data_IF_695524703057
#
_entry.id   IF_695524703057
#
_cell.length_a   1.000
_cell.length_b   1.000
_cell.length_c   1.000
_cell.angle_alpha   90.00
_cell.angle_beta   90.00
_cell.angle_gamma   90.00
#
_symmetry.space_group_name_H-M   'P 1'
#
loop_
_entity.id
_entity.type
_entity.pdbx_description
1 polymer ?
#
# COMPACT_ATOMS: atom_id res chain seq x y z
N UNK A 1 67.62 -7.45 -4.13
CA UNK A 1 68.01 -7.46 -2.93
C UNK A 1 66.86 -6.79 -2.05
N UNK A 2 65.91 -7.62 -1.50
CA UNK A 2 66.51 -8.73 -0.63
C UNK A 2 66.38 -8.19 1.27
N UNK A 3 65.25 -7.98 1.52
CA UNK A 3 64.95 -8.08 2.67
C UNK A 3 65.94 -7.86 4.10
N UNK A 4 65.21 -7.41 5.57
CA UNK A 4 65.40 -7.62 6.64
C UNK A 4 66.52 -6.92 7.26
N UNK A 5 66.89 -6.14 8.54
CA UNK A 5 65.97 -6.53 9.66
C UNK A 5 65.90 -5.71 11.09
N UNK A 6 64.79 -6.16 11.78
CA UNK A 6 64.89 -5.64 12.92
C UNK A 6 66.12 -5.08 14.06
N UNK A 7 65.85 -3.82 15.36
CA UNK A 7 64.72 -3.35 15.99
C UNK A 7 64.98 -2.74 16.52
N UNK A 8 64.80 -1.94 17.71
CA UNK A 8 64.49 -3.19 19.07
C UNK A 8 62.99 -1.98 19.89
N UNK A 9 62.63 -2.41 21.25
CA UNK A 9 62.38 -1.74 22.19
C UNK A 9 62.81 -0.30 22.67
N UNK A 10 61.68 0.73 23.40
CA UNK A 10 61.70 0.85 25.00
C UNK A 10 60.54 1.06 24.96
N UNK A 11 59.58 0.41 26.14
CA UNK A 11 58.24 0.94 26.80
C UNK A 11 58.27 1.51 28.02
N UNK A 12 57.34 2.43 28.18
CA UNK A 12 56.82 3.07 29.54
C UNK A 12 55.97 3.84 29.36
N UNK A 13 54.34 3.26 30.00
CA UNK A 13 53.49 3.86 30.90
C UNK A 13 52.59 4.81 30.28
N UNK A 14 51.86 4.95 30.24
CA UNK A 14 50.28 4.82 31.45
C UNK A 14 50.08 6.34 31.51
N UNK A 15 49.19 7.32 31.75
CA UNK A 15 48.23 6.74 31.96
C UNK A 15 46.82 7.62 31.38
N UNK A 16 45.72 6.94 31.42
CA UNK A 16 44.71 7.55 31.55
C UNK A 16 43.96 9.30 30.87
N UNK A 17 43.12 8.93 29.94
CA UNK A 17 41.93 9.76 29.56
C UNK A 17 41.04 9.55 29.03
N UNK A 18 39.54 8.97 29.75
CA UNK A 18 38.53 8.24 29.27
C UNK A 18 38.26 9.56 28.94
N UNK A 19 37.71 9.58 27.74
CA UNK A 19 37.21 10.44 26.48
C UNK A 19 35.93 10.05 25.91
N UNK A 20 34.40 10.45 26.99
CA UNK A 20 33.44 9.34 26.15
C UNK A 20 32.67 10.26 25.34
N UNK A 21 32.55 10.35 24.43
CA UNK A 21 31.69 10.15 23.02
C UNK A 21 31.18 8.89 22.29
N UNK A 22 30.35 8.45 22.47
CA UNK A 22 28.78 8.33 21.81
C UNK A 22 28.75 8.13 20.59
N UNK A 23 28.59 7.09 20.39
CA UNK A 23 28.53 6.82 18.92
C UNK A 23 27.15 7.70 18.10
N UNK A 24 27.83 7.97 16.84
CA UNK A 24 26.85 8.89 15.42
C UNK A 24 26.28 8.34 14.81
N UNK A 25 24.87 7.86 15.70
CA UNK A 25 23.65 7.44 15.29
C UNK A 25 22.39 8.41 15.12
N UNK A 26 22.99 9.07 14.18
CA UNK A 26 21.66 10.06 13.43
C UNK A 26 21.29 8.66 12.36
N UNK A 27 20.26 8.18 13.01
CA UNK A 27 18.83 8.20 12.89
C UNK A 27 18.37 9.07 11.89
N UNK A 28 18.64 8.81 10.61
CA UNK A 28 17.29 9.27 9.63
C UNK A 28 15.96 9.00 9.76
N UNK A 29 15.57 9.59 10.86
CA UNK A 29 14.22 9.74 11.44
C UNK A 29 13.98 10.84 10.22
N UNK A 30 13.65 10.43 9.31
CA UNK A 30 12.96 11.12 7.93
C UNK A 30 11.58 11.90 8.60
N UNK A 31 11.35 13.09 8.26
CA UNK A 31 10.49 13.87 8.67
C UNK A 31 9.24 13.09 9.05
N UNK A 32 8.56 13.08 10.16
CA UNK A 32 7.27 12.76 10.74
C UNK A 32 6.55 14.44 10.24
N UNK A 33 5.89 14.10 9.04
CA UNK A 33 5.13 15.68 8.41
C UNK A 33 4.47 14.79 7.51
N UNK A 34 3.28 13.60 8.31
CA UNK A 34 2.88 13.23 7.12
C UNK A 34 1.63 14.18 6.53
N UNK A 35 2.12 13.29 5.02
CA UNK A 35 1.38 14.17 3.91
C UNK A 35 -0.28 14.09 4.48
N UNK A 36 -0.99 15.15 4.35
CA UNK A 36 -2.14 15.73 4.90
C UNK A 36 -3.26 15.23 3.96
N UNK A 37 -2.98 14.65 2.69
CA UNK A 37 -3.66 14.75 1.59
C UNK A 37 -3.52 13.46 1.16
N UNK A 38 -2.91 12.41 1.83
CA UNK A 38 -2.84 10.92 1.43
C UNK A 38 -4.16 10.53 2.23
N UNK A 39 -4.43 9.37 1.87
CA UNK A 39 -5.86 8.55 2.50
C UNK A 39 -5.26 7.61 2.99
N UNK A 40 -6.50 7.27 4.40
CA UNK A 40 -6.32 6.23 5.04
C UNK A 40 -6.71 4.73 4.91
N UNK A 41 -5.72 3.97 4.52
CA UNK A 41 -6.68 2.70 3.86
C UNK A 41 -7.49 1.85 4.93
N UNK A 42 -7.41 1.79 6.14
CA UNK A 42 -7.97 1.20 7.38
C UNK A 42 -9.26 1.96 7.18
N UNK A 43 -9.58 2.99 7.17
CA UNK A 43 -10.79 3.93 6.80
C UNK A 43 -11.32 3.33 5.62
N UNK A 44 -10.58 3.31 4.36
CA UNK A 44 -10.97 2.95 2.81
C UNK A 44 -11.95 1.26 2.78
N UNK A 45 -10.94 0.47 3.70
CA UNK A 45 -11.23 -0.60 3.56
C UNK A 45 -12.86 -0.74 4.42
N UNK A 46 -13.02 -0.31 5.68
CA UNK A 46 -13.67 -0.14 6.78
C UNK A 46 -15.53 0.06 6.08
N UNK A 47 -15.37 1.11 4.91
CA UNK A 47 -16.53 1.08 4.23
C UNK A 47 -17.12 0.44 3.18
N UNK A 48 -16.19 -0.14 3.22
CA UNK A 48 -16.46 -1.55 1.33
C UNK A 48 -16.86 -2.94 2.23
N UNK A 49 -15.97 -3.12 3.41
CA UNK A 49 -16.13 -4.84 3.59
C UNK A 49 -16.69 -4.75 5.17
N UNK A 50 -17.21 -6.22 5.26
CA UNK A 50 -17.28 -6.72 6.74
C UNK A 50 -16.59 -7.19 7.28
N UNK A 51 -15.24 -8.24 6.91
CA UNK A 51 -14.26 -8.84 6.36
C UNK A 51 -13.54 -7.77 8.05
N UNK A 52 -13.16 -8.32 8.48
CA UNK A 52 -11.77 -7.23 9.79
C UNK A 52 -10.67 -7.04 9.36
N UNK A 53 -10.05 -6.21 9.10
CA UNK A 53 -8.67 -5.42 8.07
C UNK A 53 -7.67 -6.57 8.42
N UNK A 54 -7.51 -7.08 9.44
CA UNK A 54 -6.50 -7.51 9.63
C UNK A 54 -6.65 -8.92 9.78
N UNK A 55 -7.40 -9.25 9.23
CA UNK A 55 -7.87 -10.31 8.20
C UNK A 55 -7.42 -10.68 6.57
N UNK A 56 -6.87 -9.33 6.03
CA UNK A 56 -6.45 -9.20 4.81
C UNK A 56 -5.07 -8.47 5.08
N UNK A 57 -4.46 -8.94 3.62
CA UNK A 57 -3.24 -8.17 3.64
C UNK A 57 -3.27 -6.87 2.61
N UNK A 58 -2.63 -5.93 3.23
CA UNK A 58 -2.51 -4.37 2.18
C UNK A 58 -1.30 -5.43 1.41
N UNK A 59 -1.29 -5.57 0.10
CA UNK A 59 -0.53 -5.35 -0.66
C UNK A 59 0.32 -3.64 -1.52
N UNK A 60 -0.75 -3.09 -1.57
CA UNK A 60 -0.38 -1.54 -2.40
C UNK A 60 -1.53 -0.88 -2.21
N UNK A 61 -1.55 0.43 -2.16
CA UNK A 61 -2.47 1.13 -1.73
C UNK A 61 -1.91 2.68 -2.99
N UNK A 62 -2.90 3.64 -2.40
CA UNK A 62 -2.61 4.89 -3.38
C UNK A 62 -4.16 5.71 -2.82
N UNK A 63 -3.89 7.41 -2.82
CA UNK A 63 -5.11 8.02 -3.29
C UNK A 63 -4.63 9.69 -2.72
N UNK A 64 -5.70 10.23 -3.27
CA UNK A 64 -5.56 11.83 -2.57
C UNK A 64 -6.97 12.59 -2.38
N UNK A 65 -6.92 12.86 -1.40
CA UNK A 65 -8.03 14.16 -0.84
C UNK A 65 -8.17 15.61 -1.42
N UNK A 66 -7.12 16.08 -2.32
CA UNK A 66 -6.75 16.85 -2.85
C UNK A 66 -7.73 17.10 -4.48
N UNK A 67 -8.44 18.45 -3.89
CA UNK A 67 -9.74 18.51 -5.24
C UNK A 67 -11.18 17.31 -5.17
N UNK A 68 -10.64 16.94 -4.21
CA UNK A 68 -11.93 15.40 -4.16
C UNK A 68 -11.37 14.02 -3.82
N UNK A 69 -12.10 13.19 -3.80
CA UNK A 69 -11.37 11.97 -2.85
C UNK A 69 -11.54 10.86 -4.02
N UNK A 70 -10.12 10.17 -4.13
CA UNK A 70 -9.84 9.19 -4.91
C UNK A 70 -8.72 8.47 -4.26
N UNK A 71 -9.03 7.39 -3.40
CA UNK A 71 -8.49 6.06 -3.22
C UNK A 71 -8.73 4.28 -3.48
N UNK A 72 -7.58 3.81 -3.27
CA UNK A 72 -7.48 2.50 -3.90
C UNK A 72 -7.07 1.43 -3.28
N UNK A 73 -6.85 0.47 -2.75
CA UNK A 73 -6.46 -0.47 -2.37
C UNK A 73 -6.01 -1.74 -3.22
N UNK A 74 -5.07 -2.51 -3.02
CA UNK A 74 -4.87 -4.18 -3.59
C UNK A 74 -4.34 -4.92 -2.40
N UNK A 75 -5.72 -5.70 -2.43
CA UNK A 75 -5.52 -6.87 -1.31
C UNK A 75 -5.33 -7.75 -1.51
N UNK A 76 -4.60 -9.04 -0.34
CA UNK A 76 -4.57 -10.27 -0.30
C UNK A 76 -5.54 -10.78 0.40
N UNK A 77 -6.25 -12.03 0.16
CA UNK A 77 -7.26 -13.06 0.88
C UNK A 77 -7.07 -14.48 1.03
N UNK A 78 -5.94 -14.39 1.35
CA UNK A 78 -4.93 -15.95 1.50
C UNK A 78 -5.47 -16.52 2.30
N UNK A 79 -6.20 -16.68 3.44
CA UNK A 79 -7.14 -16.56 4.36
C UNK A 79 -8.40 -16.61 4.53
N UNK A 80 -9.20 -16.04 4.23
CA UNK A 80 -10.50 -15.76 4.19
C UNK A 80 -11.04 -14.55 3.58
N UNK A 81 -12.64 -15.46 3.48
CA UNK A 81 -13.20 -14.46 2.10
C UNK A 81 -13.59 -13.37 2.46
N UNK A 82 -13.74 -12.43 1.17
CA UNK A 82 -13.86 -10.83 1.09
C UNK A 82 -15.36 -10.40 1.32
N UNK A 83 -15.68 -10.14 2.21
CA UNK A 83 -17.06 -9.58 2.44
C UNK A 83 -17.16 -8.29 2.11
N UNK A 84 -18.16 -7.98 1.03
CA UNK A 84 -18.36 -6.69 0.73
C UNK A 84 -19.84 -6.14 1.77
N UNK A 85 -19.40 -5.20 2.29
CA UNK A 85 -20.26 -4.38 2.89
C UNK A 85 -21.50 -3.81 1.77
N UNK A 86 -22.98 -4.31 1.88
CA UNK A 86 -24.03 -3.75 0.94
C UNK A 86 -23.75 -4.19 -0.48
N UNK A 87 -23.22 -5.80 -0.73
CA UNK A 87 -23.06 -6.77 -1.56
C UNK A 87 -24.04 -6.46 -2.87
N UNK A 88 -25.36 -6.41 -2.24
CA UNK A 88 -26.63 -6.28 -3.54
C UNK A 88 -26.78 -5.38 -4.02
N UNK A 89 -26.26 -3.71 -3.75
CA UNK A 89 -25.60 -2.83 -4.49
C UNK A 89 -24.61 -2.58 -4.83
N UNK A 90 -24.16 -3.57 -5.31
CA UNK A 90 -22.78 -3.87 -6.72
C UNK A 90 -23.06 -4.75 -7.68
N UNK A 91 -23.14 -3.92 -9.16
CA UNK A 91 -23.50 -4.83 -10.40
C UNK A 91 -22.28 -5.27 -10.76
N UNK A 92 -22.61 -6.30 -11.29
CA UNK A 92 -21.93 -6.89 -12.60
C UNK A 92 -21.22 -5.58 -14.11
N UNK A 93 -19.89 -5.37 -14.04
CA UNK A 93 -19.62 -4.75 -15.32
C UNK A 93 -18.32 -5.01 -16.18
N UNK A 94 -18.42 -4.53 -17.25
CA UNK A 94 -17.27 -4.90 -18.54
C UNK A 94 -15.99 -4.67 -17.51
N UNK A 95 -14.95 -6.02 -17.56
CA UNK A 95 -13.68 -4.86 -17.02
C UNK A 95 -12.71 -4.27 -17.35
N UNK A 96 -13.34 -3.92 -18.47
CA UNK A 96 -12.19 -3.04 -19.44
C UNK A 96 -11.71 -1.83 -18.70
N UNK A 97 -12.79 -0.68 -18.32
CA UNK A 97 -12.28 0.41 -17.76
C UNK A 97 -11.90 0.48 -16.44
N UNK A 98 -12.13 -0.30 -15.61
CA UNK A 98 -11.92 -1.27 -13.91
C UNK A 98 -10.57 -1.66 -14.35
N UNK A 99 -10.18 -2.10 -14.88
CA UNK A 99 -8.90 -2.66 -15.24
C UNK A 99 -7.99 -2.53 -15.58
N UNK A 100 -8.30 -1.45 -16.42
CA UNK A 100 -6.88 -0.25 -16.75
C UNK A 100 -6.59 0.73 -16.15
N UNK A 101 -7.90 1.24 -15.21
CA UNK A 101 -7.55 2.19 -14.66
C UNK A 101 -6.65 1.66 -13.40
N UNK A 102 -6.73 0.30 -12.86
CA UNK A 102 -6.17 -0.32 -11.90
C UNK A 102 -4.84 -0.45 -12.71
N UNK A 103 -4.62 -1.24 -13.70
CA UNK A 103 -2.90 -1.37 -14.15
C UNK A 103 -2.16 -0.01 -14.48
N UNK A 104 -3.24 1.21 -14.46
CA UNK A 104 -2.23 2.37 -14.79
C UNK A 104 -1.85 3.16 -13.24
N UNK A 105 -2.66 2.53 -12.11
CA UNK A 105 -2.43 3.39 -11.16
C UNK A 105 -1.33 2.12 -9.75
N UNK A 106 -1.54 0.77 -9.95
CA UNK A 106 -0.33 0.04 -9.80
C UNK A 106 0.23 -1.14 -10.54
N UNK A 107 0.86 -0.48 -11.76
CA UNK A 107 1.32 -1.66 -12.79
C UNK A 107 1.46 -3.21 -12.77
N UNK A 108 -0.03 -3.89 -12.27
CA UNK A 108 -0.16 -5.06 -12.35
C UNK A 108 -0.53 -5.80 -13.82
N UNK A 109 0.83 -6.21 -14.52
CA UNK A 109 0.05 -6.45 -15.69
C UNK A 109 -0.83 -7.81 -15.95
N UNK A 110 -1.46 -8.29 -14.56
CA UNK A 110 -1.94 -9.61 -14.65
C UNK A 110 -3.85 -9.32 -14.67
N UNK A 111 -3.74 -7.32 -14.70
CA UNK A 111 -5.10 -7.01 -14.86
C UNK A 111 -5.49 -6.78 -16.48
N UNK A 112 -4.29 -7.12 -16.99
CA UNK A 112 -4.24 -6.85 -18.94
C UNK A 112 -3.99 -8.60 -19.03
N UNK A 113 -3.47 -9.55 -18.72
CA UNK A 113 -2.78 -10.61 -18.88
C UNK A 113 -4.48 -11.53 -19.21
N UNK A 114 -4.82 -11.60 -17.57
CA UNK A 114 -5.74 -12.46 -17.37
C UNK A 114 -7.45 -12.08 -17.53
N UNK A 115 -7.82 -11.18 -18.34
CA UNK A 115 -9.13 -10.42 -18.08
C UNK A 115 -10.20 -11.63 -17.96
N UNK A 116 -10.04 -13.10 -18.59
CA UNK A 116 -10.64 -13.84 -18.78
C UNK A 116 -11.32 -14.61 -17.10
N UNK A 117 -10.71 -14.32 -16.41
CA UNK A 117 -10.54 -14.82 -14.95
C UNK A 117 -10.75 -13.75 -13.73
N UNK A 118 -11.00 -12.34 -14.32
CA UNK A 118 -11.94 -11.45 -13.52
C UNK A 118 -12.88 -10.84 -13.36
N UNK A 119 -13.32 -10.87 -12.01
CA UNK A 119 -14.46 -10.33 -12.23
C UNK A 119 -14.84 -8.70 -11.40
N UNK A 120 -15.70 -8.17 -12.48
CA UNK A 120 -15.48 -6.70 -11.99
C UNK A 120 -17.07 -6.37 -11.47
N UNK A 121 -17.05 -5.67 -10.48
CA UNK A 121 -18.42 -4.81 -9.91
C UNK A 121 -18.06 -3.06 -9.87
N UNK A 122 -19.21 -2.72 -9.51
CA UNK A 122 -19.11 -1.20 -9.90
C UNK A 122 -20.84 -1.35 -8.35
N UNK A 123 -20.68 -0.33 -7.64
CA UNK A 123 -21.22 0.08 -6.59
C UNK A 123 -22.42 1.27 -7.78
N UNK A 124 -23.70 0.84 -7.37
CA UNK A 124 -24.57 1.27 -8.11
C UNK A 124 -25.50 2.14 -7.24
N UNK A 125 -25.96 2.09 -5.89
CA UNK A 125 -26.90 3.01 -5.51
C UNK A 125 -26.52 4.29 -5.67
N UNK A 126 -27.96 4.66 -5.57
CA UNK A 126 -28.17 6.28 -5.84
C UNK A 126 -28.45 7.24 -4.82
N UNK A 127 -28.40 6.91 -3.90
CA UNK A 127 -29.24 7.02 -2.40
C UNK A 127 -28.27 7.97 -2.10
N UNK A 128 -26.78 7.70 -2.30
CA UNK A 128 -25.40 8.23 -2.24
C UNK A 128 -25.25 9.39 -3.21
N UNK A 129 -25.80 10.54 -3.30
CA UNK A 129 -26.00 11.53 -4.80
C UNK A 129 -23.88 12.36 -4.21
N UNK A 130 -23.43 11.62 -2.99
CA UNK A 130 -22.33 12.01 -3.03
C UNK A 130 -20.82 11.14 -3.72
N UNK A 131 -21.34 10.00 -3.62
CA UNK A 131 -20.19 9.33 -4.51
C UNK A 131 -20.41 8.61 -5.98
N UNK A 132 -19.11 9.16 -6.54
CA UNK A 132 -19.12 9.18 -7.76
C UNK A 132 -18.95 7.57 -8.42
N UNK A 133 -18.88 6.71 -7.29
CA UNK A 133 -18.82 5.18 -8.11
C UNK A 133 -17.56 4.19 -6.83
N UNK A 134 -17.78 3.23 -6.56
CA UNK A 134 -16.87 2.19 -6.41
C UNK A 134 -16.72 0.85 -7.48
N UNK A 135 -15.42 0.67 -7.21
CA UNK A 135 -15.09 -0.29 -8.27
C UNK A 135 -14.09 -1.48 -7.60
N UNK A 136 -14.76 -2.30 -7.19
CA UNK A 136 -13.94 -3.80 -6.76
C UNK A 136 -13.61 -4.71 -8.16
N UNK A 137 -12.77 -5.45 -8.48
CA UNK A 137 -11.81 -6.07 -9.74
C UNK A 137 -11.78 -7.28 -8.38
N UNK A 138 -12.01 -8.21 -8.68
CA UNK A 138 -11.77 -9.48 -8.29
C UNK A 138 -10.82 -10.49 -9.03
N UNK A 139 -9.78 -10.99 -8.95
CA UNK A 139 -8.10 -11.82 -9.75
C UNK A 139 -8.34 -13.22 -8.85
N UNK A 140 -9.56 -13.54 -9.00
CA UNK A 140 -9.91 -15.33 -8.51
C UNK A 140 -8.56 -16.52 -8.81
N UNK A 141 -7.46 -15.98 -9.47
CA UNK A 141 -6.79 -17.21 -9.79
C UNK A 141 -5.52 -17.18 -9.02
N UNK A 142 -5.71 -15.84 -8.15
CA UNK A 142 -4.44 -15.27 -7.59
C UNK A 142 -5.07 -14.72 -6.01
N UNK A 143 -5.99 -14.60 -5.68
CA UNK A 143 -7.08 -14.43 -4.56
C UNK A 143 -6.94 -12.88 -4.56
N UNK A 144 -6.92 -11.85 -5.22
CA UNK A 144 -6.21 -10.20 -5.13
C UNK A 144 -7.19 -9.70 -5.51
N UNK A 145 -7.39 -8.38 -4.67
CA UNK A 145 -8.64 -8.04 -5.08
C UNK A 145 -8.35 -6.49 -4.91
N UNK A 146 -8.58 -5.52 -6.27
CA UNK A 146 -8.43 -4.22 -6.20
C UNK A 146 -9.97 -3.36 -5.85
N UNK A 147 -9.80 -2.82 -5.13
CA UNK A 147 -10.90 -1.46 -4.97
C UNK A 147 -10.57 -0.45 -5.21
N UNK A 148 -11.85 0.29 -5.35
CA UNK A 148 -11.59 2.17 -5.72
C UNK A 148 -12.82 2.21 -5.01
N UNK A 149 -12.58 3.86 -4.96
CA UNK A 149 -13.43 4.35 -3.69
C UNK A 149 -12.87 6.02 -4.73
N UNK A 150 -14.28 7.00 -5.05
CA UNK A 150 -14.21 8.23 -5.62
C UNK A 150 -15.15 8.96 -5.64
N UNK A 151 -14.95 10.67 -5.13
CA UNK A 151 -15.93 11.73 -5.37
C UNK A 151 -15.05 13.04 -6.17
N UNK A 152 -15.64 13.27 -7.30
CA UNK A 152 -14.98 14.92 -7.72
C UNK A 152 -15.56 15.58 -6.54
N UNK A 153 -15.14 16.53 -5.96
CA UNK A 153 -15.62 17.77 -5.45
C UNK A 153 -16.14 18.66 -7.03
N UNK A 154 -17.39 19.18 -7.02
CA UNK A 154 -17.59 19.64 -7.86
C UNK A 154 -17.72 21.47 -7.53
#
# INVERSE_FOLDING_TARGET
MVFSQRNDHLIARRSAAVGLCVAFNLMLAGCSGGDPTATDPELIFKDAFETPYDQVTLLDEGGTMVRGFSAWLKLATELTDLRLRRSGEYDYVACGEPTEWFYQVSGDEALVVNQGELTCQRFTEKRFDFDNGRWLVSDNSRGIFYYRVWKLNH
#
